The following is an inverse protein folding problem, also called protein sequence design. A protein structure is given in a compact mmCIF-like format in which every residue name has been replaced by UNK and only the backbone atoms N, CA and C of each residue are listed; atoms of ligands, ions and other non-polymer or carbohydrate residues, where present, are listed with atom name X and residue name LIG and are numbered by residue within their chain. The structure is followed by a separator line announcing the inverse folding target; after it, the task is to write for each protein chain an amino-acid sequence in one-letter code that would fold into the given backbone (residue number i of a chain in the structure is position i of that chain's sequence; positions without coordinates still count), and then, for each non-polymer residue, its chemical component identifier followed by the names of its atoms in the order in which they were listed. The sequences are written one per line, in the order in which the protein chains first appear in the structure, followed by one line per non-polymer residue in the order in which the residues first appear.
data_IF_405255423278
#
_entry.id   IF_405255423278
#
_cell.length_a   1.000
_cell.length_b   1.000
_cell.length_c   1.000
_cell.angle_alpha   90.00
_cell.angle_beta   90.00
_cell.angle_gamma   90.00
#
_symmetry.space_group_name_H-M   'P 1'
#
loop_
_entity.id
_entity.type
_entity.pdbx_description
1 polymer ?
#
# COMPACT_ATOMS: atom_id res chain seq x y z
N UNK A 1 16.57 53.00 -10.91
CA UNK A 1 15.68 53.02 -10.28
C UNK A 1 14.22 53.34 -10.75
N UNK A 2 13.39 53.17 -10.76
CA UNK A 2 13.02 51.14 -10.24
C UNK A 2 11.71 50.54 -11.55
N UNK A 3 11.64 49.30 -11.61
CA UNK A 3 10.89 49.05 -11.79
C UNK A 3 9.52 48.23 -11.22
N UNK A 4 8.24 49.13 -11.52
CA UNK A 4 7.39 49.33 -10.71
C UNK A 4 6.13 47.68 -11.26
N UNK A 5 6.33 46.34 -10.53
CA UNK A 5 6.00 45.29 -10.73
C UNK A 5 4.40 45.28 -9.91
N UNK A 6 3.80 45.38 -11.07
CA UNK A 6 2.21 45.82 -10.03
C UNK A 6 1.56 44.40 -10.65
N UNK A 7 1.93 42.99 -9.95
CA UNK A 7 1.08 42.19 -9.53
C UNK A 7 -0.41 42.49 -9.48
N UNK A 8 -1.22 42.09 -9.94
CA UNK A 8 -2.84 42.27 -9.75
C UNK A 8 -2.86 41.56 -9.04
N UNK A 9 -4.11 41.74 -7.68
CA UNK A 9 -4.41 41.20 -7.10
C UNK A 9 -5.54 39.79 -7.34
N UNK A 10 -5.60 40.22 -8.84
CA UNK A 10 -6.61 38.73 -9.44
C UNK A 10 -5.41 38.13 -9.60
N UNK A 11 -3.94 38.16 -10.13
CA UNK A 11 -3.30 37.17 -10.52
C UNK A 11 -2.58 36.38 -9.04
N UNK A 12 -3.02 36.45 -7.79
CA UNK A 12 -2.52 36.22 -6.43
C UNK A 12 -4.03 35.64 -6.74
N UNK A 13 -4.91 35.97 -6.35
CA UNK A 13 -6.12 35.06 -5.97
C UNK A 13 -6.30 33.77 -7.04
N UNK A 14 -5.92 34.17 -8.37
CA UNK A 14 -5.88 32.54 -9.78
C UNK A 14 -4.66 31.85 -9.42
N UNK A 15 -4.02 32.49 -8.71
CA UNK A 15 -2.47 31.68 -8.52
C UNK A 15 -2.77 30.76 -6.88
N UNK A 16 -3.14 31.24 -5.90
CA UNK A 16 -4.26 30.66 -5.05
C UNK A 16 -4.94 29.68 -5.32
N UNK A 17 -5.80 29.81 -5.67
CA UNK A 17 -7.01 29.07 -6.27
C UNK A 17 -6.82 28.12 -7.38
N UNK A 18 -5.91 28.52 -8.70
CA UNK A 18 -4.96 27.37 -9.21
C UNK A 18 -4.28 26.22 -8.48
N UNK A 19 -3.60 26.76 -7.34
CA UNK A 19 -2.45 25.61 -6.00
C UNK A 19 -3.65 24.87 -5.30
N UNK A 20 -5.12 25.54 -4.98
CA UNK A 20 -5.86 25.01 -4.25
C UNK A 20 -6.47 23.99 -5.44
N UNK A 21 -6.45 24.02 -6.61
CA UNK A 21 -7.22 23.29 -7.55
C UNK A 21 -6.53 21.87 -7.57
N UNK A 22 -4.99 22.13 -7.60
CA UNK A 22 -4.06 20.84 -7.80
C UNK A 22 -3.94 19.63 -6.66
N UNK A 23 -4.90 19.48 -6.04
CA UNK A 23 -4.83 18.68 -5.03
C UNK A 23 -5.98 17.86 -5.33
N UNK A 24 -6.01 16.77 -5.65
CA UNK A 24 -6.78 15.02 -6.29
C UNK A 24 -7.82 15.22 -4.98
N UNK A 25 -9.17 15.57 -5.28
CA UNK A 25 -10.25 15.35 -4.30
C UNK A 25 -10.32 14.14 -3.81
N UNK A 26 -10.76 14.13 -2.67
CA UNK A 26 -10.95 12.98 -1.34
C UNK A 26 -11.42 11.87 -1.69
N UNK A 27 -12.53 11.82 -2.75
CA UNK A 27 -13.18 10.49 -3.26
C UNK A 27 -12.38 9.87 -4.59
N UNK A 28 -11.34 10.85 -5.16
CA UNK A 28 -10.78 10.41 -6.44
C UNK A 28 -8.86 9.46 -5.31
N UNK A 29 -8.75 10.24 -4.64
CA UNK A 29 -7.46 9.55 -3.89
C UNK A 29 -7.75 8.10 -3.16
N UNK A 30 -9.26 8.02 -2.65
CA UNK A 30 -9.49 6.71 -1.67
C UNK A 30 -10.06 5.91 -3.25
N UNK A 31 -10.45 6.82 -3.81
CA UNK A 31 -10.81 5.41 -5.29
C UNK A 31 -9.51 4.95 -5.80
N UNK A 32 -8.50 5.67 -5.76
CA UNK A 32 -7.54 5.26 -6.89
C UNK A 32 -6.42 4.19 -5.60
N UNK A 33 -6.61 4.41 -4.58
CA UNK A 33 -5.99 3.59 -3.54
C UNK A 33 -6.84 2.24 -3.35
N UNK A 34 -7.87 2.45 -2.83
CA UNK A 34 -8.43 1.04 -3.35
C UNK A 34 -8.55 0.25 -4.75
N UNK A 35 -8.59 0.85 -5.57
CA UNK A 35 -8.12 -0.46 -6.94
C UNK A 35 -7.05 -0.33 -6.81
N UNK A 36 -5.65 0.94 -6.64
CA UNK A 36 -4.72 0.08 -6.60
C UNK A 36 -4.06 -0.62 -5.55
N UNK A 37 -4.77 -0.57 -4.16
CA UNK A 37 -5.33 -2.00 -3.34
C UNK A 37 -5.15 -3.04 -2.94
N UNK A 38 -6.09 -3.07 -4.55
CA UNK A 38 -6.56 -4.57 -4.48
C UNK A 38 -5.76 -5.33 -5.70
N UNK A 39 -5.35 -4.36 -6.50
CA UNK A 39 -4.41 -4.74 -8.13
C UNK A 39 -3.14 -5.00 -6.94
N UNK A 40 -2.60 -4.43 -5.98
CA UNK A 40 -1.25 -5.00 -4.91
C UNK A 40 -1.56 -6.04 -4.23
N UNK A 41 -2.78 -6.54 -4.02
CA UNK A 41 -3.02 -7.93 -2.94
C UNK A 41 -3.61 -9.06 -4.01
N UNK A 42 -3.92 -8.82 -5.41
CA UNK A 42 -3.69 -9.92 -6.31
C UNK A 42 -2.74 -10.12 -6.74
N UNK A 43 -1.44 -9.08 -7.11
CA UNK A 43 -0.27 -9.73 -7.41
C UNK A 43 0.74 -9.82 -6.47
N UNK A 44 0.61 -9.49 -5.15
CA UNK A 44 1.25 -9.96 -3.82
C UNK A 44 1.29 -11.55 -3.94
N UNK A 45 -0.62 -11.98 -3.88
CA UNK A 45 -0.51 -13.44 -3.52
C UNK A 45 -0.05 -14.38 -4.38
N UNK A 46 -0.45 -13.88 -6.00
CA UNK A 46 0.23 -14.43 -7.02
C UNK A 46 2.02 -14.38 -6.42
N UNK A 47 3.01 -13.71 -6.22
CA UNK A 47 4.02 -13.88 -5.81
C UNK A 47 4.38 -15.07 -4.73
N UNK A 48 3.63 -15.05 -3.84
CA UNK A 48 3.31 -15.70 -2.49
C UNK A 48 3.06 -17.38 -2.80
N UNK A 49 1.98 -17.46 -3.95
CA UNK A 49 1.59 -18.49 -4.53
C UNK A 49 3.04 -19.23 -4.56
N UNK A 50 3.98 -18.33 -5.73
CA UNK A 50 4.70 -19.01 -6.48
C UNK A 50 6.20 -19.04 -5.56
N UNK A 51 6.22 -17.80 -4.87
CA UNK A 51 7.81 -18.41 -4.28
C UNK A 51 7.58 -18.63 -3.02
N UNK A 52 6.78 -18.12 -2.18
CA UNK A 52 6.74 -19.09 -0.65
C UNK A 52 6.54 -20.36 -1.11
N UNK A 53 5.22 -20.95 -1.32
CA UNK A 53 4.32 -21.54 -1.55
C UNK A 53 5.08 -23.02 -2.49
N UNK A 54 5.11 -22.62 -3.66
CA UNK A 54 6.20 -23.09 -4.79
C UNK A 54 7.49 -23.52 -4.62
N UNK A 55 8.37 -22.31 -4.34
CA UNK A 55 9.73 -22.39 -4.48
C UNK A 55 10.24 -22.68 -3.23
N UNK A 56 9.78 -22.25 -2.10
CA UNK A 56 10.66 -21.49 -1.21
C UNK A 56 10.04 -22.78 -0.03
N UNK A 57 9.38 -23.31 -0.34
CA UNK A 57 8.19 -23.98 0.33
C UNK A 57 8.17 -23.79 2.16
N UNK A 58 8.12 -22.48 2.35
CA UNK A 58 8.45 -21.70 3.87
C UNK A 58 6.92 -22.10 4.50
N UNK A 59 5.45 -22.11 4.20
CA UNK A 59 4.73 -21.89 4.16
C UNK A 59 3.01 -22.72 3.42
N UNK A 60 2.74 -23.66 3.94
CA UNK A 60 1.37 -23.94 2.87
C UNK A 60 0.99 -22.74 2.69
N UNK A 61 0.40 -22.83 1.39
CA UNK A 61 -1.12 -21.42 0.96
C UNK A 61 -1.96 -21.04 2.35
N UNK A 62 -2.48 -22.22 2.80
CA UNK A 62 -3.53 -21.64 4.30
C UNK A 62 -3.23 -21.12 5.01
N UNK A 63 -1.74 -21.05 5.44
CA UNK A 63 -1.09 -20.07 6.51
C UNK A 63 -1.13 -18.79 6.52
N UNK A 64 -0.88 -18.53 4.90
CA UNK A 64 -1.00 -16.70 5.43
C UNK A 64 -2.01 -15.93 5.30
N UNK A 65 -3.33 -16.30 5.02
CA UNK A 65 -4.20 -15.74 5.55
C UNK A 65 -4.79 -16.07 6.88
N UNK A 66 -4.69 -17.06 7.68
CA UNK A 66 -5.11 -17.39 9.08
C UNK A 66 -4.13 -16.73 9.87
N UNK A 67 -2.99 -16.30 9.63
CA UNK A 67 -2.50 -15.47 10.36
C UNK A 67 -2.77 -13.88 10.60
N UNK A 68 -3.61 -13.63 9.24
CA UNK A 68 -4.53 -12.35 9.58
C UNK A 68 -5.35 -12.53 10.50
N UNK A 69 -6.66 -13.32 10.72
CA UNK A 69 -7.71 -13.64 11.75
C UNK A 69 -6.84 -13.72 12.71
N UNK A 70 -5.74 -14.35 13.00
CA UNK A 70 -5.41 -14.21 14.41
C UNK A 70 -4.60 -12.68 15.35
N UNK A 71 -3.81 -12.30 14.09
CA UNK A 71 -3.71 -10.98 14.20
C UNK A 71 -4.88 -9.75 14.57
N UNK A 72 -5.87 -9.90 13.95
CA UNK A 72 -7.55 -8.98 14.47
C UNK A 72 -7.78 -9.51 15.59
N UNK A 73 -8.27 -10.79 15.62
CA UNK A 73 -9.29 -11.44 16.66
C UNK A 73 -8.24 -12.73 17.43
N UNK A 74 -6.86 -12.84 17.42
CA UNK A 74 -6.12 -13.82 18.54
C UNK A 74 -6.00 -15.22 18.21
N UNK A 75 -5.05 -15.47 18.32
CA UNK A 75 -5.04 -17.09 18.07
C UNK A 75 -5.99 -18.23 18.57
N UNK A 76 -7.14 -17.80 19.45
CA UNK A 76 -7.53 -18.48 19.92
C UNK A 76 -9.13 -18.78 18.73
N UNK A 77 -9.59 -17.84 18.72
CA UNK A 77 -10.33 -17.32 17.62
C UNK A 77 -9.82 -17.73 16.30
N UNK A 78 -8.96 -17.94 16.24
CA UNK A 78 -7.79 -18.45 14.76
C UNK A 78 -8.33 -20.15 14.73
N UNK A 79 -8.04 -20.35 15.62
CA UNK A 79 -7.84 -21.92 15.98
C UNK A 79 -9.41 -22.39 15.96
N UNK A 80 -10.33 -21.46 16.62
CA UNK A 80 -11.83 -22.08 16.80
C UNK A 80 -12.12 -22.32 15.25
N UNK A 81 -12.13 -21.57 14.37
CA UNK A 81 -12.48 -21.04 12.78
C UNK A 81 -12.65 -22.06 12.31
N UNK A 82 -11.40 -22.65 12.51
CA UNK A 82 -10.62 -23.81 11.48
C UNK A 82 -10.38 -23.48 10.14
N UNK A 83 -11.27 -23.65 8.86
CA UNK A 83 -10.88 -23.89 7.85
C UNK A 83 -11.71 -22.14 7.69
N UNK A 84 -12.97 -21.77 8.29
CA UNK A 84 -13.04 -20.51 8.27
C UNK A 84 -12.22 -19.34 8.52
N UNK A 85 -11.14 -19.42 9.17
CA UNK A 85 -9.80 -18.62 9.75
C UNK A 85 -9.40 -18.17 8.35
N UNK A 86 -9.16 -18.87 7.07
CA UNK A 86 -9.02 -19.01 5.91
C UNK A 86 -9.47 -17.82 5.40
N UNK A 87 -10.96 -18.11 4.87
CA UNK A 87 -11.31 -17.26 4.69
C UNK A 87 -11.57 -15.90 5.07
N UNK A 88 -12.03 -16.20 6.51
CA UNK A 88 -12.00 -14.51 7.08
C UNK A 88 -10.72 -13.75 6.96
N UNK A 89 -9.65 -14.84 6.92
CA UNK A 89 -8.23 -13.87 7.13
C UNK A 89 -7.56 -13.38 5.63
N UNK A 90 -8.58 -14.44 4.70
CA UNK A 90 -8.37 -13.22 3.24
C UNK A 90 -9.28 -11.89 3.19
N UNK A 91 -10.48 -11.94 4.07
CA UNK A 91 -11.31 -10.89 3.54
C UNK A 91 -10.33 -9.59 4.45
N UNK A 92 -10.05 -10.30 5.63
CA UNK A 92 -8.80 -9.32 6.08
C UNK A 92 -7.59 -8.70 5.36
N UNK A 93 -7.10 -9.56 4.80
CA UNK A 93 -5.60 -9.28 3.62
C UNK A 93 -6.10 -8.19 2.84
N UNK A 94 -7.33 -8.10 2.16
CA UNK A 94 -7.60 -7.43 0.93
C UNK A 94 -8.23 -5.96 1.84
N UNK A 95 -8.78 -6.05 2.88
CA UNK A 95 -8.92 -4.56 3.52
C UNK A 95 -7.82 -4.24 4.18
N UNK A 96 -7.11 -4.87 4.53
CA UNK A 96 -5.70 -4.10 5.01
C UNK A 96 -4.67 -3.94 3.38
N UNK A 97 -4.99 -4.18 2.60
CA UNK A 97 -4.26 -3.61 1.27
C UNK A 97 -5.25 -2.65 0.72
N UNK A 98 -6.49 -2.57 0.86
CA UNK A 98 -7.15 -1.36 0.55
C UNK A 98 -6.70 -0.25 1.37
N UNK A 99 -6.54 -0.57 2.80
CA UNK A 99 -6.15 0.51 3.38
C UNK A 99 -4.41 1.22 3.53
N UNK A 100 -3.43 0.51 2.57
CA UNK A 100 -2.42 0.38 2.64
C UNK A 100 -1.92 1.47 0.96
N UNK A 101 -3.23 1.14 0.20
CA UNK A 101 -3.03 1.42 -1.08
C UNK A 101 -3.85 3.00 -0.90
N UNK A 102 -4.96 3.34 -0.07
CA UNK A 102 -5.78 4.72 0.21
C UNK A 102 -4.24 5.50 1.01
N UNK A 103 -3.53 4.71 2.00
CA UNK A 103 -2.62 5.55 2.92
C UNK A 103 -1.50 6.06 1.56
N UNK A 104 -1.35 5.34 0.72
CA UNK A 104 -0.25 5.75 -0.14
C UNK A 104 -0.45 6.57 -1.51
N UNK A 105 -2.21 6.49 -1.74
CA UNK A 105 -2.96 7.51 -2.46
C UNK A 105 -2.78 8.58 -1.88
N UNK A 106 -3.01 9.02 -0.45
CA UNK A 106 -2.99 10.16 -0.10
C UNK A 106 -1.38 11.09 0.27
N UNK A 107 -0.66 10.08 0.58
CA UNK A 107 0.77 10.50 0.52
C UNK A 107 1.64 11.04 -0.87
N UNK A 108 1.37 10.21 -1.58
CA UNK A 108 1.87 10.24 -3.18
C UNK A 108 1.90 12.19 -3.66
N UNK A 109 0.97 12.19 -3.39
CA UNK A 109 0.33 13.93 -4.00
C UNK A 109 1.63 14.72 -3.81
N UNK A 110 2.06 14.73 -2.34
CA UNK A 110 3.05 15.54 -1.88
C UNK A 110 4.10 15.21 -2.40
N UNK A 111 4.68 14.11 -2.75
CA UNK A 111 6.01 13.48 -2.95
C UNK A 111 6.21 13.81 -4.69
N UNK A 112 5.02 13.77 -5.31
CA UNK A 112 4.54 14.23 -7.14
C UNK A 112 4.98 15.76 -7.10
N UNK A 113 4.59 17.04 -6.02
CA UNK A 113 4.58 18.47 -6.30
C UNK A 113 6.14 18.56 -5.89
N UNK A 114 7.09 17.63 -5.53
CA UNK A 114 8.50 17.72 -5.26
C UNK A 114 9.44 16.93 -6.66
N UNK A 115 8.61 16.48 -7.42
CA UNK A 115 9.28 15.81 -8.59
C UNK A 115 9.67 14.69 -8.64
N UNK A 116 9.26 13.94 -7.44
CA UNK A 116 9.46 12.38 -6.96
C UNK A 116 8.39 11.80 -8.12
N UNK A 117 8.88 10.44 -8.64
CA UNK A 117 8.20 9.23 -9.12
C UNK A 117 7.71 8.41 -8.27
N UNK A 118 6.64 8.01 -8.83
CA UNK A 118 5.66 7.03 -7.91
C UNK A 118 6.10 5.73 -7.67
N UNK A 119 6.85 4.73 -8.31
CA UNK A 119 7.93 3.69 -8.10
C UNK A 119 8.47 4.18 -7.01
N UNK A 120 9.09 5.08 -7.48
CA UNK A 120 10.72 5.20 -6.50
C UNK A 120 9.90 5.54 -5.20
N UNK A 121 8.89 6.41 -4.87
CA UNK A 121 8.48 6.42 -3.62
C UNK A 121 8.13 5.06 -3.01
N UNK A 122 7.38 4.09 -4.06
CA UNK A 122 6.47 2.54 -3.46
C UNK A 122 7.45 1.93 -3.21
N UNK A 123 9.21 2.27 -3.29
CA UNK A 123 9.93 1.15 -2.98
C UNK A 123 10.23 1.50 -1.41
N UNK A 124 10.26 2.55 -0.89
CA UNK A 124 10.36 2.84 0.33
C UNK A 124 9.05 3.16 1.47
N UNK A 125 7.98 2.85 0.67
CA UNK A 125 7.12 2.61 1.19
C UNK A 125 6.75 0.87 1.35
N UNK A 126 6.97 0.31 0.71
CA UNK A 126 7.45 -1.36 1.17
C UNK A 126 7.91 -1.84 2.09
N UNK A 127 9.09 -0.98 2.18
CA UNK A 127 10.37 -1.42 3.41
C UNK A 127 9.17 -0.87 4.51
N UNK A 128 8.30 0.13 4.67
CA UNK A 128 7.89 0.85 5.57
C UNK A 128 7.05 -0.43 5.96
N UNK A 129 5.99 -0.22 4.96
CA UNK A 129 4.76 -1.35 5.40
C UNK A 129 5.40 -2.59 5.87
N UNK A 130 6.29 -3.27 5.33
CA UNK A 130 6.88 -4.34 5.48
C UNK A 130 6.72 -4.32 7.17
N UNK A 131 7.80 -3.61 7.67
CA UNK A 131 8.31 -3.59 8.67
C UNK A 131 7.56 -3.09 10.08
N UNK A 132 6.15 -2.69 9.29
CA UNK A 132 4.76 -2.26 10.51
C UNK A 132 4.02 -3.35 10.30
N UNK A 133 4.04 -4.49 9.10
CA UNK A 133 3.06 -5.36 9.25
C UNK A 133 3.87 -6.23 10.07
N UNK A 134 4.85 -6.63 10.02
CA UNK A 134 5.39 -7.96 10.63
C UNK A 134 5.88 -7.55 11.81
N UNK A 135 6.15 -6.30 12.50
CA UNK A 135 6.08 -5.82 13.76
C UNK A 135 4.85 -6.03 14.60
N UNK A 136 3.59 -5.34 13.97
CA UNK A 136 2.43 -5.99 14.07
C UNK A 136 2.16 -7.30 14.07
N UNK A 137 2.47 -8.30 13.91
CA UNK A 137 2.19 -9.73 13.99
C UNK A 137 3.14 -10.04 15.06
N UNK A 138 4.65 -10.01 15.25
CA UNK A 138 5.13 -10.40 16.24
C UNK A 138 4.59 -9.88 17.53
N UNK A 139 3.81 -8.80 17.96
CA UNK A 139 3.41 -8.33 18.62
C UNK A 139 2.16 -9.47 19.26
N UNK A 140 0.87 -9.35 18.22
CA UNK A 140 -0.37 -9.96 18.12
C UNK A 140 -0.47 -11.53 18.05
N UNK A 141 0.83 -11.79 17.91
CA UNK A 141 0.78 -13.57 17.44
C UNK A 141 2.05 -14.33 17.66
N UNK A 142 1.60 -15.32 18.73
CA UNK A 142 3.61 -15.79 18.82
C UNK A 142 3.44 -17.22 17.43
N UNK A 143 2.50 -17.05 16.23
CA UNK A 143 2.83 -18.04 15.18
C UNK A 143 2.65 -16.79 13.99
N UNK A 144 4.28 -16.67 14.04
CA UNK A 144 4.92 -15.83 12.24
C UNK A 144 5.94 -16.52 12.19
N UNK A 145 6.44 -16.46 10.73
CA UNK A 145 8.00 -16.80 10.42
C UNK A 145 9.34 -16.40 11.60
N UNK A 146 10.16 -17.41 11.12
CA UNK A 146 11.52 -16.36 12.20
C UNK A 146 11.92 -15.30 11.27
N UNK A 147 11.31 -13.92 11.72
CA UNK A 147 11.93 -12.86 11.43
C UNK A 147 13.15 -12.75 11.35
N UNK A 148 14.34 -13.33 11.85
CA UNK A 148 15.79 -13.36 11.70
C UNK A 148 16.17 -14.28 10.48
N UNK A 149 15.27 -15.40 9.50
CA UNK A 149 15.95 -15.98 8.74
C UNK A 149 16.54 -14.91 7.55
N UNK A 150 17.64 -15.34 6.76
CA UNK A 150 17.63 -13.99 5.42
C UNK A 150 16.44 -14.52 4.55
N UNK A 151 16.22 -15.99 4.54
CA UNK A 151 15.39 -16.01 3.76
C UNK A 151 13.58 -15.67 3.48
N UNK A 152 12.88 -15.30 4.92
CA UNK A 152 11.74 -15.04 5.10
C UNK A 152 11.92 -13.49 4.72
N UNK A 153 12.97 -12.67 5.20
CA UNK A 153 13.51 -10.82 5.08
C UNK A 153 13.39 -10.99 3.68
N UNK A 154 14.39 -11.69 3.11
CA UNK A 154 13.84 -11.07 1.32
C UNK A 154 12.90 -11.72 0.67
N UNK A 155 12.40 -13.00 1.04
CA UNK A 155 11.40 -13.34 0.05
C UNK A 155 10.01 -11.93 0.86
N UNK A 156 10.30 -11.56 2.19
CA UNK A 156 8.94 -10.68 2.75
C UNK A 156 9.30 -9.21 1.86
N UNK A 157 10.44 -8.78 1.74
CA UNK A 157 10.76 -7.48 0.89
C UNK A 157 10.19 -7.53 -0.08
N UNK A 158 10.33 -8.47 -0.98
CA UNK A 158 10.42 -9.08 -2.42
C UNK A 158 8.63 -9.06 -2.58
N UNK A 159 8.08 -9.94 -1.99
CA UNK A 159 6.37 -9.60 -1.68
C UNK A 159 5.92 -8.19 -1.68
N UNK A 160 6.45 -7.27 -0.86
CA UNK A 160 6.04 -6.16 -0.75
C UNK A 160 6.55 -4.94 -1.82
N UNK A 161 7.58 -5.26 -2.25
CA UNK A 161 7.60 -4.58 -3.79
C UNK A 161 6.67 -4.94 -5.04
N UNK A 162 6.07 -6.66 -5.09
CA UNK A 162 5.26 -7.12 -5.67
C UNK A 162 3.92 -6.17 -5.25
N UNK A 163 3.52 -5.93 -3.86
CA UNK A 163 2.18 -5.21 -3.96
C UNK A 163 2.63 -4.04 -4.17
N UNK A 164 3.62 -2.96 -3.50
CA UNK A 164 3.37 -1.54 -3.50
C UNK A 164 3.70 -0.68 -5.47
N UNK A 165 5.08 -1.42 -6.10
CA UNK A 165 5.02 -1.26 -7.45
C UNK A 165 3.68 -1.38 -8.48
N UNK A 166 2.91 -2.16 -8.32
CA UNK A 166 1.57 -1.86 -8.88
C UNK A 166 0.43 -1.14 -8.18
N UNK A 167 0.56 -1.01 -7.46
CA UNK A 167 -0.39 -0.12 -6.51
C UNK A 167 -0.36 1.33 -6.94
N UNK A 168 1.16 1.64 -6.81
CA UNK A 168 1.81 3.11 -7.24
C UNK A 168 1.56 3.46 -8.65
N UNK A 169 2.13 2.45 -9.78
CA UNK A 169 1.15 2.98 -11.11
C UNK A 169 -0.06 2.92 -11.31
N UNK A 170 -1.14 2.01 -10.53
CA UNK A 170 -2.63 2.38 -10.22
C UNK A 170 -2.56 4.19 -10.08
N UNK A 171 -2.03 4.14 -8.70
CA UNK A 171 -2.56 5.27 -8.35
C UNK A 171 -1.91 6.66 -8.74
N UNK A 172 -0.57 6.59 -9.43
CA UNK A 172 -0.37 7.39 -9.98
C UNK A 172 -1.07 7.86 -11.13
N UNK A 173 -1.80 6.65 -12.36
CA UNK A 173 -2.43 6.46 -13.39
C UNK A 173 -3.54 7.72 -13.30
N UNK A 174 -3.77 6.93 -12.16
CA UNK A 174 -5.54 7.71 -11.89
C UNK A 174 -5.65 8.90 -10.99
N UNK A 175 -4.48 9.50 -10.48
CA UNK A 175 -4.43 11.04 -10.02
C UNK A 175 -3.31 11.44 -10.82
N UNK A 176 -3.31 11.19 -12.33
CA UNK A 176 -2.40 12.30 -13.41
C UNK A 176 -3.36 13.37 -13.46
N UNK A 177 -2.36 14.82 -13.33
CA UNK A 177 -3.54 15.75 -14.08
C UNK A 177 -4.12 15.25 -15.22
N UNK A 178 -5.80 15.59 -15.25
CA UNK A 178 -6.38 15.22 -16.58
C UNK A 178 -6.07 16.56 -17.82
N UNK A 179 -5.45 16.27 -19.29
CA UNK A 179 -4.91 16.99 -19.99
C UNK A 179 -6.42 17.87 -19.81
N UNK A 180 -6.12 19.72 -19.93
CA UNK A 180 -7.55 20.51 -20.33
C UNK A 180 -7.83 19.83 -21.78
N UNK A 181 -9.29 19.49 -22.06
CA UNK A 181 -9.65 19.01 -23.22
C UNK A 181 -10.38 20.00 -23.70
#
# INVERSE_FOLDING_TARGET
MGNNISASGKDLDDGLTSRIADKPGLAATIRAGIIGGVTGALIIWIYEAIVWVGVQHLMPLAGIPRNATGLVFGKEVQDSLGIGAYIVGTGIHFVFSMAWGILFAAIWPYFRQRGYEATFVALFYAIFAWIVMHVAIMIASTNHPNYYDPAVIIGGFMSHFCFTVPLALVVKRLLAPQPVR
#
